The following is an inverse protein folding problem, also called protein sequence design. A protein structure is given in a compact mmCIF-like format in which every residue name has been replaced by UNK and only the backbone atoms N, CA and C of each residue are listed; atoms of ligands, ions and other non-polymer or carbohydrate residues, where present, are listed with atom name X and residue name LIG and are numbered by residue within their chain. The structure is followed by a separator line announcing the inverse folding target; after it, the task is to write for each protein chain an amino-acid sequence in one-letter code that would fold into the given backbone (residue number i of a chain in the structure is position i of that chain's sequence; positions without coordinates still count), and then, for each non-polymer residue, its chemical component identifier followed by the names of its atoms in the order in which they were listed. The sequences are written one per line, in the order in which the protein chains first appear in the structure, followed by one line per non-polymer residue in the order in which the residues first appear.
data_IF_791760642789
#
_entry.id   IF_791760642789
#
_cell.length_a   1.000
_cell.length_b   1.000
_cell.length_c   1.000
_cell.angle_alpha   90.00
_cell.angle_beta   90.00
_cell.angle_gamma   90.00
#
_symmetry.space_group_name_H-M   'P 1'
#
loop_
_entity.id
_entity.type
_entity.pdbx_description
1 polymer ?
#
# COMPACT_ATOMS: atom_id res chain seq x y z
N UNK A 1 26.24 67.37 -26.62
CA UNK A 1 27.83 67.84 -25.41
C UNK A 1 27.24 68.20 -23.95
N UNK A 2 26.95 67.75 -23.05
CA UNK A 2 28.09 66.13 -22.48
C UNK A 2 27.15 65.38 -21.28
N UNK A 3 27.32 63.84 -21.60
CA UNK A 3 27.27 63.22 -20.48
C UNK A 3 27.89 62.98 -19.44
N UNK A 4 27.20 63.36 -18.28
CA UNK A 4 27.58 62.06 -17.06
C UNK A 4 27.00 62.09 -16.21
N UNK A 5 26.30 60.27 -16.59
CA UNK A 5 26.54 59.50 -15.17
C UNK A 5 25.62 59.71 -14.18
N UNK A 6 24.83 58.70 -13.92
CA UNK A 6 23.68 57.91 -13.73
C UNK A 6 24.89 56.75 -12.63
N UNK A 7 24.89 56.64 -11.07
CA UNK A 7 25.05 55.28 -10.82
C UNK A 7 26.21 55.27 -9.12
N UNK A 8 25.14 55.16 -8.56
CA UNK A 8 25.64 54.74 -6.88
C UNK A 8 24.55 53.36 -6.49
N UNK A 9 23.69 52.90 -7.50
CA UNK A 9 22.64 52.04 -6.97
C UNK A 9 23.90 50.54 -6.71
N UNK A 10 24.81 50.14 -7.40
CA UNK A 10 25.13 48.89 -7.42
C UNK A 10 25.99 48.51 -6.00
N UNK A 11 26.27 49.57 -5.68
CA UNK A 11 27.47 49.71 -4.04
C UNK A 11 26.59 49.49 -2.67
N UNK A 12 25.31 50.22 -2.66
CA UNK A 12 24.13 49.71 -1.95
C UNK A 12 23.96 47.98 -2.08
N UNK A 13 23.59 47.72 -3.15
CA UNK A 13 23.19 46.31 -3.29
C UNK A 13 24.55 45.22 -3.06
N UNK A 14 25.20 45.59 -3.58
CA UNK A 14 26.38 44.95 -2.75
C UNK A 14 27.55 45.18 -1.59
N UNK A 15 26.64 45.76 -0.69
CA UNK A 15 26.68 45.74 0.88
C UNK A 15 25.67 44.99 1.09
N UNK A 16 24.62 44.70 0.59
CA UNK A 16 23.31 44.11 1.30
C UNK A 16 23.73 42.56 1.25
N UNK A 17 24.14 42.16 -0.12
CA UNK A 17 24.28 40.97 -0.24
C UNK A 17 25.39 40.40 0.59
N UNK A 18 26.63 41.45 0.78
CA UNK A 18 27.20 40.95 2.05
C UNK A 18 27.13 40.71 3.20
N UNK A 19 26.01 42.10 3.28
CA UNK A 19 25.35 41.83 4.83
C UNK A 19 24.66 40.31 4.62
N UNK A 20 23.72 40.16 4.44
CA UNK A 20 22.87 38.94 4.13
C UNK A 20 23.08 37.51 4.05
N UNK A 21 24.64 37.68 3.10
CA UNK A 21 25.88 36.50 3.81
C UNK A 21 26.32 35.82 4.89
N UNK A 22 26.43 37.38 5.91
CA UNK A 22 27.13 37.24 6.77
C UNK A 22 25.68 36.71 7.89
N UNK A 23 24.48 37.46 7.63
CA UNK A 23 23.21 36.71 8.65
C UNK A 23 23.13 34.97 8.36
N UNK A 24 23.18 34.86 6.82
CA UNK A 24 22.68 33.45 6.90
C UNK A 24 23.69 32.54 7.38
N UNK A 25 25.22 32.94 7.18
CA UNK A 25 26.12 32.21 8.15
C UNK A 25 26.29 31.98 9.61
N UNK A 26 25.34 33.36 10.16
CA UNK A 26 25.14 33.65 11.27
C UNK A 26 23.34 32.20 11.60
N UNK A 27 22.93 32.45 10.63
CA UNK A 27 21.95 31.62 10.94
C UNK A 27 21.84 29.84 10.83
N UNK A 28 23.14 29.85 9.82
CA UNK A 28 23.71 28.55 9.34
C UNK A 28 24.26 27.90 10.66
N UNK A 29 24.87 28.90 11.52
CA UNK A 29 25.84 28.52 12.75
C UNK A 29 24.93 27.89 14.04
N UNK A 30 23.59 28.67 13.65
CA UNK A 30 22.78 28.24 15.11
C UNK A 30 22.08 27.48 14.69
N UNK A 31 21.75 27.02 13.41
CA UNK A 31 20.79 25.64 13.02
C UNK A 31 21.81 24.05 13.34
N UNK A 32 22.99 24.64 12.69
CA UNK A 32 24.03 23.40 13.33
C UNK A 32 24.21 23.58 14.79
N UNK A 33 24.12 24.31 15.54
CA UNK A 33 23.98 24.58 17.35
C UNK A 33 22.60 23.55 17.63
N UNK A 34 21.95 23.90 17.27
CA UNK A 34 20.66 23.44 17.79
C UNK A 34 20.17 21.95 16.96
N UNK A 35 20.89 21.46 15.98
CA UNK A 35 20.98 20.36 15.76
C UNK A 35 21.66 19.48 16.90
N UNK A 36 22.76 19.26 17.01
CA UNK A 36 23.92 19.53 17.80
C UNK A 36 23.16 18.73 19.53
N UNK A 37 22.42 20.04 19.86
CA UNK A 37 21.68 20.14 20.70
C UNK A 37 19.89 18.79 20.79
N UNK A 38 19.83 19.07 19.91
CA UNK A 38 18.48 18.13 19.61
C UNK A 38 19.09 16.31 19.31
N UNK A 39 20.19 16.21 18.44
CA UNK A 39 21.05 14.94 18.97
C UNK A 39 21.46 14.75 20.27
N UNK A 40 21.52 15.52 21.17
CA UNK A 40 22.23 15.08 22.29
C UNK A 40 20.73 15.26 23.13
N UNK A 41 19.64 15.31 23.12
CA UNK A 41 18.31 15.45 23.93
C UNK A 41 17.76 13.71 23.12
N UNK A 42 18.00 13.44 22.07
CA UNK A 42 17.27 12.06 20.58
C UNK A 42 18.23 11.02 21.98
N UNK A 43 19.30 11.21 22.18
CA UNK A 43 20.11 10.15 23.20
C UNK A 43 20.25 9.91 24.31
N UNK A 44 19.47 10.99 25.00
CA UNK A 44 18.50 11.32 26.25
C UNK A 44 17.34 10.13 26.35
N UNK A 45 16.34 10.63 25.35
CA UNK A 45 15.39 9.57 24.86
C UNK A 45 15.78 8.10 24.41
N UNK A 46 16.96 7.51 23.61
CA UNK A 46 17.38 6.33 23.70
C UNK A 46 17.14 5.84 24.69
N UNK A 47 17.29 6.11 25.86
CA UNK A 47 18.17 5.42 27.05
C UNK A 47 16.20 5.08 27.71
N UNK A 48 15.36 5.67 27.41
CA UNK A 48 14.15 5.30 28.11
C UNK A 48 13.19 4.01 27.42
N UNK A 49 13.36 4.01 26.31
CA UNK A 49 13.37 3.11 25.68
C UNK A 49 13.85 1.53 26.22
N UNK A 50 13.13 0.80 27.39
CA UNK A 50 13.08 -0.19 27.44
C UNK A 50 11.32 -0.62 27.71
N UNK A 51 10.84 -0.97 26.95
CA UNK A 51 9.19 -1.82 27.40
C UNK A 51 8.38 -0.80 27.03
N UNK A 52 7.31 -0.95 25.78
CA UNK A 52 6.08 -0.38 25.97
C UNK A 52 5.12 -0.88 27.26
N UNK A 53 5.22 0.14 28.36
CA UNK A 53 4.02 0.09 29.27
C UNK A 53 3.87 1.21 29.58
N UNK A 54 3.30 2.01 28.31
CA UNK A 54 3.18 3.69 28.33
C UNK A 54 1.66 4.36 29.06
N UNK A 55 1.35 3.36 29.69
CA UNK A 55 -0.17 4.04 30.50
C UNK A 55 0.46 4.84 31.64
N UNK A 56 1.70 4.86 32.56
CA UNK A 56 1.83 5.06 34.06
C UNK A 56 2.67 6.41 32.86
N UNK A 57 3.73 6.71 32.05
CA UNK A 57 4.27 7.86 31.38
C UNK A 57 3.04 8.83 31.20
N UNK A 58 1.77 8.29 30.47
CA UNK A 58 0.74 9.37 30.29
C UNK A 58 0.36 10.04 31.51
N UNK A 59 0.57 9.21 33.03
CA UNK A 59 0.19 9.98 33.71
C UNK A 59 0.47 10.91 34.62
N UNK A 60 1.81 10.97 34.07
CA UNK A 60 3.04 12.09 34.84
C UNK A 60 2.68 13.08 34.91
N UNK A 61 2.58 13.79 35.64
CA UNK A 61 2.07 15.06 36.10
C UNK A 61 0.39 15.76 36.26
N UNK A 62 -0.35 15.21 35.91
CA UNK A 62 -1.71 15.37 36.22
C UNK A 62 -2.59 14.47 37.50
N UNK A 63 -3.51 14.89 38.19
CA UNK A 63 -4.06 14.60 39.29
C UNK A 63 -4.86 13.03 38.33
N UNK A 64 -4.33 11.80 38.45
CA UNK A 64 -5.15 10.86 38.02
C UNK A 64 -7.09 10.99 38.95
N UNK A 65 -8.17 11.00 37.97
CA UNK A 65 -9.19 10.77 38.71
C UNK A 65 -9.40 9.32 39.64
N UNK A 66 -9.91 8.73 40.74
CA UNK A 66 -10.18 7.80 41.09
C UNK A 66 -10.59 6.41 40.10
N UNK A 67 -10.89 7.24 39.07
CA UNK A 67 -11.28 6.00 37.84
C UNK A 67 -10.03 5.29 36.78
N UNK A 68 -8.82 6.36 37.16
CA UNK A 68 -7.72 6.07 35.91
C UNK A 68 -7.99 6.92 34.39
N UNK A 69 -8.78 7.68 34.35
CA UNK A 69 -8.28 9.23 33.49
C UNK A 69 -8.14 10.36 33.64
N UNK A 70 -7.46 11.03 32.99
CA UNK A 70 -6.98 12.53 33.26
C UNK A 70 -8.21 12.70 33.11
N UNK A 71 -8.47 14.69 33.53
CA UNK A 71 -9.53 15.22 32.93
C UNK A 71 -9.50 15.66 31.63
N UNK A 72 -8.22 15.83 31.16
CA UNK A 72 -8.08 16.07 29.64
C UNK A 72 -9.03 14.76 28.87
N UNK A 73 -8.72 13.56 29.12
CA UNK A 73 -9.29 12.62 28.80
C UNK A 73 -10.55 12.17 28.69
N UNK A 74 -10.95 12.32 29.85
CA UNK A 74 -12.88 13.10 30.42
C UNK A 74 -13.38 13.66 29.26
N UNK A 75 -12.83 14.83 29.33
CA UNK A 75 -13.69 15.88 28.36
C UNK A 75 -13.47 15.31 26.85
N UNK A 76 -12.08 15.00 26.43
CA UNK A 76 -11.96 14.40 24.86
C UNK A 76 -12.93 13.59 24.22
N UNK A 77 -12.93 12.52 25.49
CA UNK A 77 -13.71 11.35 25.27
C UNK A 77 -15.40 11.12 26.08
N UNK A 78 -15.88 12.11 26.69
CA UNK A 78 -17.36 12.35 26.94
C UNK A 78 -17.82 11.88 26.29
N UNK A 79 -18.21 11.76 25.04
CA UNK A 79 -19.21 10.83 24.19
C UNK A 79 -19.05 9.40 23.97
N UNK A 80 -18.13 9.03 24.27
CA UNK A 80 -17.88 7.40 24.42
C UNK A 80 -18.38 7.27 26.44
N UNK A 81 -17.55 8.03 26.56
CA UNK A 81 -18.18 7.75 28.36
C UNK A 81 -19.75 7.52 28.48
N UNK A 82 -19.98 8.47 28.09
CA UNK A 82 -21.83 8.47 28.54
C UNK A 82 -22.63 7.47 27.13
N UNK A 83 -21.48 6.44 26.89
CA UNK A 83 -22.27 5.41 25.95
C UNK A 83 -22.44 4.22 27.10
N UNK A 84 -23.70 3.66 27.86
CA UNK A 84 -23.54 2.55 28.86
C UNK A 84 -22.95 1.19 28.51
N UNK A 85 -23.04 0.71 27.31
CA UNK A 85 -22.74 -0.59 26.92
C UNK A 85 -20.92 -0.51 26.79
N UNK A 86 -20.31 0.98 26.70
CA UNK A 86 -18.56 1.08 26.74
C UNK A 86 -18.51 1.72 27.81
N UNK A 87 -18.88 3.04 27.74
CA UNK A 87 -18.39 3.75 29.30
C UNK A 87 -16.71 3.72 29.67
N UNK A 88 -16.63 4.07 30.81
CA UNK A 88 -15.39 4.31 31.59
C UNK A 88 -14.73 3.31 31.55
N UNK A 89 -14.64 2.32 31.82
CA UNK A 89 -14.29 0.53 31.40
C UNK A 89 -13.32 0.83 29.93
N UNK A 90 -14.28 0.31 29.32
CA UNK A 90 -13.86 0.19 27.73
C UNK A 90 -12.59 1.70 27.79
N UNK A 91 -13.10 3.21 28.05
CA UNK A 91 -12.16 4.08 27.60
C UNK A 91 -10.31 3.53 28.48
N UNK A 92 -10.82 3.45 29.09
CA UNK A 92 -9.35 2.86 30.29
C UNK A 92 -8.52 1.98 29.40
N UNK A 93 -9.63 0.79 28.69
CA UNK A 93 -9.17 -0.43 27.73
C UNK A 93 -8.40 0.24 26.60
N UNK A 94 -8.94 0.76 25.94
CA UNK A 94 -8.04 1.66 24.59
C UNK A 94 -6.93 2.44 25.22
N UNK A 95 -6.96 2.69 26.37
CA UNK A 95 -5.62 3.54 26.60
C UNK A 95 -4.85 3.07 27.23
N UNK A 96 -5.32 1.70 27.72
CA UNK A 96 -3.84 0.33 27.89
C UNK A 96 -3.02 0.01 27.16
N UNK A 97 -4.15 -0.14 25.49
CA UNK A 97 -3.44 -1.21 24.58
C UNK A 97 -2.35 -0.42 23.87
N UNK A 98 -2.28 -1.25 23.09
CA UNK A 98 -1.48 -1.67 22.27
C UNK A 98 -1.31 -1.88 20.94
N UNK A 99 -1.52 -1.36 19.96
CA UNK A 99 -2.06 -1.64 18.42
C UNK A 99 -0.93 -1.50 17.06
N UNK A 100 -0.18 -2.59 16.83
CA UNK A 100 0.18 -2.23 15.36
C UNK A 100 -0.43 -2.53 14.00
N UNK A 101 -0.42 -1.25 13.20
CA UNK A 101 -1.35 -1.38 12.12
C UNK A 101 -0.33 -1.67 10.78
N UNK A 102 0.09 -2.38 10.15
CA UNK A 102 0.88 -2.80 9.41
C UNK A 102 0.20 -2.60 7.80
N UNK A 103 0.57 -1.46 7.27
CA UNK A 103 0.19 -1.15 5.92
C UNK A 103 -0.19 0.47 6.89
N UNK A 104 0.20 1.67 6.00
CA UNK A 104 -0.59 3.34 6.09
C UNK A 104 -1.30 3.55 4.51
N UNK A 105 -1.52 2.38 3.63
CA UNK A 105 -2.36 2.77 2.92
C UNK A 105 -3.71 2.59 2.70
N UNK A 106 -4.59 2.38 1.55
CA UNK A 106 -5.86 2.62 1.49
C UNK A 106 -7.14 2.18 2.94
N UNK A 107 -6.79 1.03 3.29
CA UNK A 107 -7.49 0.26 4.36
C UNK A 107 -6.71 0.90 5.45
N UNK A 108 -5.18 1.31 5.78
CA UNK A 108 -4.99 1.91 7.10
C UNK A 108 -5.00 2.97 7.18
N UNK A 109 -5.37 4.00 6.50
CA UNK A 109 -5.46 5.44 6.49
C UNK A 109 -7.31 5.64 7.41
N UNK A 110 -7.97 5.20 7.49
CA UNK A 110 -8.98 5.24 8.77
C UNK A 110 -8.99 4.25 9.89
N UNK A 111 -7.58 3.13 9.61
CA UNK A 111 -7.99 2.33 10.68
C UNK A 111 -7.32 3.55 11.55
N UNK A 112 -5.75 4.18 10.92
CA UNK A 112 -4.78 4.62 11.87
C UNK A 112 -5.51 6.05 12.56
N UNK A 113 -5.85 6.62 11.75
CA UNK A 113 -7.18 8.10 11.84
C UNK A 113 -8.33 7.81 13.35
N UNK A 114 -8.71 6.73 12.85
CA UNK A 114 -9.83 6.39 13.84
C UNK A 114 -9.25 5.59 15.37
N UNK A 115 -7.96 4.91 15.65
CA UNK A 115 -7.32 4.41 16.34
C UNK A 115 -6.92 5.57 16.77
N UNK A 116 -6.33 6.47 16.77
CA UNK A 116 -5.93 8.06 17.21
C UNK A 116 -6.95 8.58 17.84
N UNK A 117 -7.71 9.00 16.86
CA UNK A 117 -9.21 9.86 17.78
C UNK A 117 -10.00 8.98 18.67
N UNK A 118 -9.89 7.68 18.64
CA UNK A 118 -10.35 7.05 20.05
C UNK A 118 -9.43 6.68 21.05
N UNK A 119 -8.42 7.44 21.34
CA UNK A 119 -8.01 7.37 22.09
C UNK A 119 -7.12 5.83 22.00
N UNK A 120 -6.26 4.69 21.31
CA UNK A 120 -5.80 3.92 22.11
C UNK A 120 -4.37 4.44 22.67
N UNK A 121 -3.52 3.53 23.40
CA UNK A 121 -2.39 4.64 24.45
C UNK A 121 -1.24 4.13 23.60
N UNK A 122 -1.23 3.49 22.70
CA UNK A 122 0.28 3.18 21.91
C UNK A 122 -0.46 2.65 20.31
N UNK A 123 0.08 3.36 19.20
CA UNK A 123 -0.15 3.09 18.09
C UNK A 123 1.29 2.94 16.81
N UNK A 124 1.43 1.77 16.84
CA UNK A 124 2.59 1.31 15.82
C UNK A 124 2.41 1.52 14.65
N UNK A 125 2.81 1.84 13.34
CA UNK A 125 2.71 1.85 11.73
C UNK A 125 4.10 1.48 11.36
N UNK A 126 4.07 0.49 10.53
CA UNK A 126 4.82 0.16 9.84
C UNK A 126 4.22 0.00 8.66
N UNK A 127 5.44 0.50 7.78
CA UNK A 127 5.38 0.76 5.78
C UNK A 127 6.20 1.39 5.42
N UNK A 128 7.05 0.91 4.52
CA UNK A 128 8.02 1.19 3.77
C UNK A 128 7.97 1.92 2.35
N UNK A 129 6.94 2.56 2.30
CA UNK A 129 6.58 3.53 1.09
C UNK A 129 6.14 4.38 1.07
N UNK A 130 6.70 5.25 0.30
CA UNK A 130 5.94 6.80 0.23
C UNK A 130 4.75 7.47 -0.44
N UNK A 131 4.35 8.14 -0.13
CA UNK A 131 3.46 8.85 -0.46
C UNK A 131 3.44 9.02 -1.95
N UNK A 132 2.59 9.19 -2.47
CA UNK A 132 2.62 9.33 -4.04
C UNK A 132 0.85 9.92 -4.67
N UNK A 133 1.31 10.59 -5.85
CA UNK A 133 -0.32 11.57 -5.97
C UNK A 133 -1.46 10.73 -6.24
N UNK A 134 -1.33 9.22 -7.17
CA UNK A 134 -2.07 8.39 -7.54
C UNK A 134 -2.44 7.33 -6.30
N UNK A 135 -2.41 7.80 -5.32
CA UNK A 135 -2.18 7.23 -4.34
C UNK A 135 -3.94 7.97 -3.34
N UNK A 136 -3.41 9.03 -3.60
CA UNK A 136 -4.46 10.03 -2.63
C UNK A 136 -5.54 9.98 -2.67
N UNK A 137 -6.64 9.53 -3.89
CA UNK A 137 -7.79 9.24 -4.15
C UNK A 137 -8.28 8.41 -2.54
N UNK A 138 -7.92 7.53 -2.46
CA UNK A 138 -7.84 6.06 -1.29
C UNK A 138 -7.17 6.49 -0.18
N UNK A 139 -5.89 6.90 0.04
CA UNK A 139 -5.45 6.84 0.98
C UNK A 139 -5.51 8.13 1.56
N UNK A 140 -6.74 8.48 2.55
CA UNK A 140 -6.97 9.74 3.33
C UNK A 140 -6.04 10.63 4.17
N UNK A 141 -5.38 9.83 4.90
CA UNK A 141 -4.75 10.19 5.48
C UNK A 141 -3.59 11.17 5.43
N UNK A 142 -3.28 11.07 3.84
CA UNK A 142 -2.24 11.50 3.33
C UNK A 142 -2.17 13.34 2.79
N UNK A 143 -2.05 14.05 3.08
CA UNK A 143 -2.62 15.20 2.31
C UNK A 143 -1.23 15.52 0.99
N UNK A 144 -1.63 16.30 0.33
CA UNK A 144 -0.96 16.32 -1.19
C UNK A 144 0.18 17.00 -1.13
N UNK A 145 0.64 17.62 0.17
CA UNK A 145 1.37 18.35 0.67
C UNK A 145 3.13 17.31 1.05
N UNK A 146 2.41 16.54 0.87
CA UNK A 146 3.54 14.83 2.03
C UNK A 146 4.54 13.94 0.81
N UNK A 147 3.58 14.40 -0.55
CA UNK A 147 4.09 13.48 -1.48
C UNK A 147 5.59 13.51 -1.68
N UNK A 148 6.29 12.27 -1.82
CA UNK A 148 7.54 12.20 -1.96
C UNK A 148 7.77 11.64 -0.53
N UNK A 149 7.40 11.86 0.96
CA UNK A 149 7.97 11.47 2.04
C UNK A 149 7.18 10.16 2.33
N UNK A 150 7.72 9.76 3.55
CA UNK A 150 7.62 7.97 3.90
C UNK A 150 5.90 8.15 4.54
N UNK A 151 5.33 7.35 4.03
CA UNK A 151 3.79 6.74 4.73
C UNK A 151 3.81 6.97 6.15
N UNK A 152 4.50 6.15 6.70
CA UNK A 152 4.50 6.69 8.30
C UNK A 152 4.62 7.51 9.16
N UNK A 153 5.48 8.50 8.21
CA UNK A 153 6.14 9.83 8.86
C UNK A 153 4.65 10.52 8.57
N UNK A 154 4.14 10.33 6.84
CA UNK A 154 2.57 11.61 7.14
C UNK A 154 1.84 11.20 8.21
N UNK A 155 1.60 10.10 8.02
CA UNK A 155 0.41 9.10 8.97
C UNK A 155 0.59 9.33 10.25
N UNK A 156 2.09 9.46 11.13
CA UNK A 156 2.28 9.87 12.13
C UNK A 156 1.97 11.40 12.44
N UNK A 157 2.10 12.42 11.85
CA UNK A 157 2.22 13.60 11.53
C UNK A 157 0.27 13.94 11.60
N UNK A 158 -0.36 13.30 10.84
CA UNK A 158 -2.06 13.31 10.58
C UNK A 158 -2.40 12.97 12.11
N UNK A 159 -2.29 11.73 12.99
CA UNK A 159 -2.49 11.60 13.99
C UNK A 159 -1.75 12.39 15.40
N UNK A 160 -0.83 13.00 15.03
CA UNK A 160 -0.68 14.13 16.06
C UNK A 160 -1.43 15.09 16.26
N UNK A 161 -1.77 15.75 15.22
CA UNK A 161 -3.01 16.48 14.68
C UNK A 161 -4.01 16.37 15.19
N UNK A 162 -4.96 15.15 15.14
CA UNK A 162 -5.82 15.01 15.76
C UNK A 162 -6.08 14.64 17.33
N UNK A 163 -4.92 13.89 17.65
CA UNK A 163 -5.01 13.67 19.09
C UNK A 163 -3.35 13.25 19.40
N UNK A 164 -2.73 14.12 20.13
CA UNK A 164 -1.19 14.46 20.49
C UNK A 164 -0.92 13.43 22.13
N UNK A 165 -2.05 13.05 22.76
CA UNK A 165 -2.07 12.37 23.83
C UNK A 165 -1.77 11.03 23.72
N UNK A 166 -1.50 10.30 22.23
CA UNK A 166 -1.19 9.11 22.67
C UNK A 166 0.44 8.64 21.92
N UNK A 167 0.75 7.50 22.39
CA UNK A 167 2.17 7.25 21.70
C UNK A 167 2.05 6.68 20.59
N UNK A 168 3.09 7.01 19.16
CA UNK A 168 3.02 6.76 18.00
C UNK A 168 4.02 6.20 17.89
N UNK A 169 4.90 5.18 17.28
CA UNK A 169 5.82 4.47 16.86
C UNK A 169 5.73 4.34 15.20
N UNK A 170 6.67 4.94 15.12
CA UNK A 170 7.09 5.11 13.39
C UNK A 170 8.06 3.82 12.98
N UNK A 171 8.11 2.96 12.07
CA UNK A 171 8.43 1.73 11.90
C UNK A 171 8.58 2.03 10.45
N UNK A 172 9.72 2.79 10.00
CA UNK A 172 9.85 3.10 8.31
C UNK A 172 10.75 2.09 7.93
N UNK A 173 10.35 0.77 7.61
CA UNK A 173 10.57 -0.23 6.86
C UNK A 173 9.57 -1.17 6.46
N UNK A 174 9.83 -2.61 6.07
CA UNK A 174 9.17 -3.52 5.36
C UNK A 174 8.57 -4.35 6.48
N UNK A 175 7.62 -5.03 6.86
CA UNK A 175 7.24 -5.87 7.54
C UNK A 175 7.63 -6.92 7.43
N UNK A 176 8.79 -8.23 7.59
CA UNK A 176 9.34 -9.19 7.08
C UNK A 176 9.75 -10.18 7.93
N UNK A 177 9.91 -11.18 7.43
CA UNK A 177 10.01 -12.63 8.86
C UNK A 177 10.87 -12.53 9.55
N UNK A 178 11.87 -11.97 9.07
CA UNK A 178 13.17 -11.36 10.24
C UNK A 178 12.78 -10.71 11.03
N UNK A 179 12.27 -9.75 11.00
CA UNK A 179 11.91 -8.42 12.03
C UNK A 179 10.50 -8.45 12.50
N UNK A 180 9.49 -9.24 12.10
CA UNK A 180 8.10 -9.62 12.58
C UNK A 180 7.65 -9.80 13.84
N UNK A 181 9.12 -10.57 14.87
CA UNK A 181 8.68 -11.41 15.60
C UNK A 181 9.19 -10.52 16.55
N UNK A 182 10.07 -9.14 16.55
CA UNK A 182 10.40 -8.46 17.29
C UNK A 182 9.30 -6.70 17.23
N UNK A 183 9.16 -6.74 16.53
CA UNK A 183 8.06 -5.48 16.11
C UNK A 183 6.65 -6.28 17.05
N UNK A 184 5.91 -7.09 16.27
CA UNK A 184 5.11 -7.78 16.87
C UNK A 184 4.95 -7.95 18.20
N UNK A 185 5.70 -8.67 19.01
CA UNK A 185 5.95 -8.77 20.39
C UNK A 185 5.78 -7.33 21.54
N UNK A 186 5.91 -6.41 20.48
CA UNK A 186 5.84 -5.12 21.27
C UNK A 186 4.29 -4.32 21.38
N UNK A 187 2.90 -5.28 20.77
CA UNK A 187 1.72 -4.67 20.45
C UNK A 187 1.01 -5.86 21.25
N UNK A 188 -0.41 -5.37 21.77
CA UNK A 188 -1.29 -6.45 22.14
C UNK A 188 -2.29 -6.97 20.69
N UNK A 189 -2.34 -6.05 19.64
CA UNK A 189 -3.54 -6.57 18.91
C UNK A 189 -2.62 -6.20 17.29
N UNK A 190 -3.02 -6.87 16.47
CA UNK A 190 -2.22 -7.01 15.18
C UNK A 190 -3.14 -6.80 14.04
N UNK A 191 -3.36 -4.89 13.09
CA UNK A 191 -3.91 -5.13 11.83
C UNK A 191 -3.37 -5.00 11.19
N UNK A 192 -3.83 -5.82 9.83
CA UNK A 192 -3.34 -6.37 8.81
C UNK A 192 -3.84 -5.25 7.82
N UNK A 193 -3.42 -4.05 7.12
CA UNK A 193 -3.71 -3.46 6.24
C UNK A 193 -3.14 -3.54 5.11
N UNK A 194 -2.37 -4.32 4.36
CA UNK A 194 -1.72 -4.96 3.46
C UNK A 194 -2.65 -5.29 2.42
N UNK A 195 -2.16 -5.23 1.00
CA UNK A 195 -2.65 -5.08 -0.07
C UNK A 195 -2.33 -6.25 -0.97
N UNK A 196 -1.48 -7.33 -0.18
CA UNK A 196 -0.53 -8.30 -0.83
C UNK A 196 -0.56 -9.53 -0.22
N UNK A 197 -1.17 -10.84 -0.43
CA UNK A 197 -0.89 -11.98 -0.46
C UNK A 197 0.05 -12.87 0.21
N UNK A 198 1.62 -12.69 0.43
CA UNK A 198 2.47 -13.06 0.62
C UNK A 198 2.29 -12.21 2.24
N UNK A 199 2.63 -10.86 2.57
CA UNK A 199 2.74 -9.88 3.55
C UNK A 199 0.90 -10.69 4.87
N UNK A 200 -0.11 -11.15 3.99
CA UNK A 200 -1.15 -11.28 4.70
C UNK A 200 -0.59 -12.81 5.43
N UNK A 201 -0.52 -14.15 4.31
CA UNK A 201 0.12 -15.22 5.26
C UNK A 201 0.96 -15.16 6.07
N UNK A 202 2.14 -14.27 6.16
CA UNK A 202 3.19 -13.73 7.40
C UNK A 202 2.79 -13.11 8.53
N UNK A 203 2.08 -12.14 8.13
CA UNK A 203 1.33 -11.41 9.39
C UNK A 203 0.55 -12.11 10.33
N UNK A 204 -0.01 -13.31 9.43
CA UNK A 204 -1.23 -14.02 10.22
C UNK A 204 -0.57 -15.03 11.19
N UNK A 205 0.37 -15.44 10.14
CA UNK A 205 1.38 -16.89 10.90
C UNK A 205 2.51 -16.27 12.11
N UNK A 206 2.89 -15.02 12.12
CA UNK A 206 3.10 -14.19 13.01
C UNK A 206 2.34 -14.25 14.21
N UNK A 207 1.27 -13.63 13.87
CA UNK A 207 0.42 -13.68 15.13
C UNK A 207 -0.12 -14.85 15.69
N UNK A 208 0.42 -15.93 15.31
CA UNK A 208 -0.29 -17.49 15.96
C UNK A 208 1.10 -17.69 16.86
N UNK A 209 2.46 -17.18 16.35
CA UNK A 209 3.26 -17.88 17.23
C UNK A 209 3.06 -16.51 18.11
N UNK A 210 3.35 -15.37 18.08
CA UNK A 210 3.25 -14.76 19.29
C UNK A 210 2.06 -14.45 19.78
N UNK A 211 0.64 -15.59 19.52
CA UNK A 211 -0.45 -15.17 20.13
C UNK A 211 -0.87 -13.95 20.52
N UNK A 212 -1.22 -13.29 19.28
CA UNK A 212 -1.96 -12.26 18.93
C UNK A 212 -3.17 -12.21 18.58
N UNK A 213 -4.37 -11.02 18.50
CA UNK A 213 -5.31 -11.11 17.59
C UNK A 213 -4.76 -10.75 16.58
N UNK A 214 -5.90 -10.88 15.30
CA UNK A 214 -5.34 -9.72 14.04
C UNK A 214 -6.64 -10.01 13.31
N UNK A 215 -6.58 -8.28 13.42
CA UNK A 215 -7.83 -8.12 12.32
C UNK A 215 -7.60 -7.84 10.89
N UNK A 216 -7.70 -8.50 10.06
CA UNK A 216 -7.67 -8.37 8.88
C UNK A 216 -8.62 -8.04 7.93
N UNK A 217 -8.09 -7.01 6.94
CA UNK A 217 -9.19 -6.52 6.12
C UNK A 217 -8.45 -6.81 4.29
N UNK A 218 -9.67 -6.70 3.47
CA UNK A 218 -9.04 -6.71 2.04
C UNK A 218 -9.83 -5.77 1.52
N UNK A 219 -9.48 -5.08 -0.10
CA UNK A 219 -10.34 -4.33 -0.55
C UNK A 219 -9.81 -4.48 -2.25
N UNK A 220 -10.94 -4.85 -2.98
CA UNK A 220 -10.47 -5.10 -4.71
C UNK A 220 -11.50 -4.73 -5.28
N UNK A 221 -11.23 -4.02 -6.58
CA UNK A 221 -12.33 -2.90 -7.31
C UNK A 221 -13.14 -2.43 -6.10
N UNK A 222 -14.46 -2.98 -6.31
CA UNK A 222 -15.56 -2.73 -5.80
C UNK A 222 -16.12 -3.83 -4.63
N UNK A 223 -15.15 -4.66 -4.18
CA UNK A 223 -15.61 -5.47 -3.07
C UNK A 223 -14.50 -5.65 -1.93
N UNK A 224 -14.99 -5.75 -0.84
CA UNK A 224 -13.96 -5.54 0.77
C UNK A 224 -14.82 -6.52 1.32
N UNK A 225 -13.63 -7.22 2.02
CA UNK A 225 -13.73 -8.43 3.30
C UNK A 225 -12.70 -7.60 4.38
N UNK A 226 -13.67 -8.19 5.91
CA UNK A 226 -12.93 -8.61 7.07
C UNK A 226 -13.51 -9.40 7.47
N UNK A 227 -11.89 -9.67 8.68
CA UNK A 227 -12.39 -11.07 9.77
C UNK A 227 -11.68 -10.84 10.98
N UNK A 228 -11.54 -11.68 11.98
CA UNK A 228 -10.77 -11.44 13.22
C UNK A 228 -10.82 -12.39 13.65
N UNK A 229 -8.64 -12.60 13.07
CA UNK A 229 -8.27 -14.23 13.30
C UNK A 229 -7.57 -14.36 14.54
N UNK A 230 -7.13 -15.79 14.76
CA UNK A 230 -6.71 -16.00 16.37
C UNK A 230 -7.08 -15.32 17.32
N UNK A 231 -8.41 -15.23 17.60
CA UNK A 231 -9.16 -14.25 19.13
C UNK A 231 -9.96 -15.28 19.85
N UNK A 232 -9.46 -15.98 20.82
CA UNK A 232 -10.35 -16.36 21.90
C UNK A 232 -10.71 -17.98 21.05
N UNK A 233 -9.72 -18.48 20.89
CA UNK A 233 -9.86 -19.71 19.97
C UNK A 233 -10.31 -19.90 18.51
N UNK A 234 -10.02 -18.72 17.65
CA UNK A 234 -10.64 -18.57 16.49
C UNK A 234 -9.67 -19.05 15.72
N UNK A 235 -9.96 -19.04 14.29
CA UNK A 235 -9.54 -19.79 13.36
C UNK A 235 -8.01 -18.76 12.79
N UNK A 236 -7.11 -19.17 12.28
CA UNK A 236 -6.14 -17.93 11.86
C UNK A 236 -6.21 -18.27 10.37
N UNK A 237 -5.34 -17.45 9.56
CA UNK A 237 -5.84 -17.34 8.23
C UNK A 237 -5.73 -18.71 7.32
N UNK A 238 -4.79 -19.84 7.66
CA UNK A 238 -4.61 -20.86 7.06
C UNK A 238 -5.48 -21.83 6.89
N UNK A 239 -6.13 -21.72 8.33
CA UNK A 239 -7.60 -22.50 8.97
C UNK A 239 -8.71 -22.32 7.83
N UNK A 240 -8.78 -21.18 6.93
CA UNK A 240 -9.58 -21.06 5.65
C UNK A 240 -9.22 -21.04 4.31
N UNK A 241 -7.85 -20.59 4.69
CA UNK A 241 -7.30 -20.62 3.26
C UNK A 241 -5.47 -21.60 3.28
N UNK A 242 -5.73 -22.70 3.01
CA UNK A 242 -4.58 -23.61 3.93
C UNK A 242 -3.63 -23.26 2.46
N UNK A 243 -4.09 -23.58 1.30
CA UNK A 243 -3.09 -23.10 -0.04
C UNK A 243 -3.38 -21.94 -0.74
N UNK A 244 -2.35 -21.11 -1.18
CA UNK A 244 -2.82 -20.02 -1.99
C UNK A 244 -3.46 -20.56 -3.33
N UNK A 245 -4.24 -19.59 -3.36
CA UNK A 245 -4.64 -19.27 -4.73
C UNK A 245 -4.01 -19.24 -6.18
N UNK A 246 -4.11 -19.97 -7.08
CA UNK A 246 -3.41 -19.45 -8.45
C UNK A 246 -2.66 -18.38 -8.46
N UNK A 247 -1.59 -18.08 -9.30
CA UNK A 247 -1.46 -16.81 -9.14
C UNK A 247 -1.85 -16.20 -10.50
N UNK A 248 -2.97 -16.93 -11.72
CA UNK A 248 -3.74 -16.10 -12.21
C UNK A 248 -4.77 -15.36 -11.61
N UNK A 249 -5.58 -15.99 -10.44
CA UNK A 249 -6.53 -15.59 -9.69
C UNK A 249 -6.02 -14.54 -8.08
N UNK A 250 -5.01 -14.25 -8.41
CA UNK A 250 -4.69 -13.04 -7.34
C UNK A 250 -3.94 -11.68 -8.17
N UNK A 251 -5.63 -11.06 -8.11
CA UNK A 251 -5.30 -9.71 -8.52
C UNK A 251 -4.59 -8.71 -7.89
N UNK A 252 -4.13 -7.61 -7.34
CA UNK A 252 -3.76 -6.38 -7.27
C UNK A 252 -4.65 -5.31 -7.13
N UNK A 253 -4.57 -4.76 -6.16
CA UNK A 253 -5.30 -3.30 -6.28
C UNK A 253 -4.84 -2.37 -7.22
N UNK A 254 -2.99 -2.41 -7.57
CA UNK A 254 -2.89 -1.83 -8.77
C UNK A 254 -2.99 -2.90 -10.23
N UNK A 255 -3.55 -3.55 -10.56
CA UNK A 255 -3.50 -4.15 -11.58
C UNK A 255 -5.06 -3.96 -12.06
N UNK A 256 -5.71 -4.23 -11.42
CA UNK A 256 -7.44 -4.21 -11.28
C UNK A 256 -7.84 -3.04 -10.93
N UNK A 257 -7.69 -2.01 -10.23
CA UNK A 257 -7.76 -0.97 -9.76
C UNK A 257 -8.92 -0.92 -8.86
N UNK A 258 -9.26 -0.03 -8.02
CA UNK A 258 -10.37 -0.13 -6.71
C UNK A 258 -10.81 1.38 -6.01
N UNK A 259 -12.39 1.70 -5.97
CA UNK A 259 -12.70 2.36 -5.88
C UNK A 259 -12.42 2.84 -4.30
N UNK A 260 -12.12 4.32 -4.35
CA UNK A 260 -11.00 4.29 -2.79
C UNK A 260 -12.10 4.39 -2.01
N UNK A 261 -13.22 4.38 -1.92
CA UNK A 261 -14.29 4.41 -0.18
C UNK A 261 -14.32 3.41 0.08
N UNK A 262 -13.88 1.70 -1.29
CA UNK A 262 -14.01 0.86 -0.50
C UNK A 262 -13.30 0.45 0.34
N UNK A 263 -11.94 0.52 0.29
CA UNK A 263 -10.62 0.46 1.12
C UNK A 263 -10.93 1.01 2.67
N UNK A 264 -11.82 2.27 2.00
CA UNK A 264 -11.71 3.37 3.65
C UNK A 264 -13.28 2.83 4.51
N UNK A 265 -14.28 2.45 3.58
CA UNK A 265 -15.20 1.48 4.73
C UNK A 265 -14.60 0.24 5.52
N UNK A 266 -13.99 -0.60 4.56
CA UNK A 266 -13.34 -1.44 4.83
C UNK A 266 -12.54 -1.25 6.36
N UNK A 267 -11.48 -0.38 6.34
CA UNK A 267 -10.58 -0.01 7.25
C UNK A 267 -11.59 0.95 8.14
N UNK A 268 -12.57 1.46 8.50
CA UNK A 268 -13.20 1.85 9.49
C UNK A 268 -14.32 0.62 10.24
N UNK A 269 -14.75 -0.38 9.05
CA UNK A 269 -14.60 -1.61 9.98
C UNK A 269 -13.62 -2.85 10.76
N UNK A 270 -12.36 -2.58 10.31
CA UNK A 270 -11.49 -2.51 10.70
C UNK A 270 -11.08 -2.41 12.49
N UNK A 271 -11.19 -0.59 11.99
CA UNK A 271 -10.60 0.24 13.57
C UNK A 271 -11.77 -0.18 14.23
N UNK A 272 -13.30 -0.84 14.38
CA UNK A 272 -13.91 -0.84 15.09
C UNK A 272 -13.84 -2.22 15.92
N UNK A 273 -13.60 -3.65 14.77
CA UNK A 273 -12.89 -4.45 15.30
C UNK A 273 -12.00 -4.48 16.19
N UNK A 274 -11.00 -3.62 15.74
CA UNK A 274 -9.71 -3.74 17.08
C UNK A 274 -10.38 -2.50 18.12
N UNK A 275 -11.21 -2.07 17.79
CA UNK A 275 -11.60 -1.52 19.41
C UNK A 275 -12.44 -2.20 19.70
N UNK A 276 -13.77 -3.13 19.88
CA UNK A 276 -14.16 -4.16 20.07
C UNK A 276 -13.06 -5.26 21.13
N UNK A 277 -11.95 -5.26 20.34
CA UNK A 277 -10.98 -6.34 20.94
C UNK A 277 -9.98 -5.25 22.32
N UNK A 278 -9.74 -4.39 22.10
CA UNK A 278 -8.75 -3.77 22.84
C UNK A 278 -9.75 -3.29 23.93
N UNK A 279 -10.97 -2.83 23.97
CA UNK A 279 -12.36 -2.81 24.75
C UNK A 279 -12.54 -3.64 25.75
N UNK A 280 -12.57 -4.98 25.13
CA UNK A 280 -13.45 -6.25 25.36
C UNK A 280 -14.46 -6.10 25.12
N UNK A 281 -15.41 -4.85 24.79
CA UNK A 281 -16.54 -4.71 24.47
C UNK A 281 -17.27 -5.35 23.11
N UNK A 282 -18.50 -5.54 23.10
CA UNK A 282 -18.78 -6.26 22.00
C UNK A 282 -18.60 -7.49 21.86
N UNK A 283 -19.36 -8.04 20.33
CA UNK A 283 -19.10 -9.03 19.65
C UNK A 283 -18.33 -8.75 18.25
N UNK A 284 -16.87 -9.62 18.27
CA UNK A 284 -16.14 -9.38 17.55
C UNK A 284 -16.24 -10.24 16.07
N UNK A 285 -15.68 -10.23 15.08
CA UNK A 285 -15.52 -11.05 13.40
C UNK A 285 -14.99 -12.68 13.61
N UNK A 286 -14.63 -12.82 15.03
CA UNK A 286 -13.67 -14.02 15.07
C UNK A 286 -15.03 -15.16 14.71
N UNK A 287 -14.87 -15.95 13.91
CA UNK A 287 -14.99 -17.26 13.32
C UNK A 287 -16.47 -16.51 12.18
N UNK A 288 -16.46 -15.81 11.69
CA UNK A 288 -17.40 -14.63 11.07
C UNK A 288 -16.25 -13.75 9.77
N UNK A 289 -16.90 -13.75 8.72
CA UNK A 289 -16.39 -13.09 7.58
C UNK A 289 -17.60 -11.99 7.03
N UNK A 290 -17.15 -11.24 7.61
CA UNK A 290 -17.64 -9.80 6.70
C UNK A 290 -17.61 -9.56 4.98
N UNK A 291 -18.27 -9.70 4.25
CA UNK A 291 -18.39 -9.20 2.69
C UNK A 291 -19.11 -8.11 2.18
N UNK A 292 -17.93 -7.41 1.83
CA UNK A 292 -19.27 -6.16 1.53
C UNK A 292 -19.04 -6.01 -0.39
N UNK A 293 -20.27 -5.17 -0.43
CA UNK A 293 -20.42 -5.47 -2.20
C UNK A 293 -20.81 -3.99 -2.67
N UNK A 294 -19.87 -3.19 -3.02
CA UNK A 294 -20.16 -1.77 -2.98
C UNK A 294 -21.24 -1.31 -4.15
N UNK A 295 -21.02 -2.11 -5.13
CA UNK A 295 -22.30 -2.07 -6.45
C UNK A 295 -23.64 -1.64 -5.95
N UNK A 296 -23.72 -3.08 -5.10
CA UNK A 296 -25.20 -2.79 -4.58
C UNK A 296 -25.03 -3.09 -3.03
N UNK A 297 -24.39 -2.02 -2.57
CA UNK A 297 -24.51 -1.27 -1.17
C UNK A 297 -24.76 -2.69 -0.16
N UNK A 298 -24.64 -3.85 -0.61
CA UNK A 298 -24.96 -5.13 0.14
C UNK A 298 -23.64 -5.76 1.16
N UNK A 299 -23.61 -5.83 2.35
CA UNK A 299 -23.04 -5.89 3.55
C UNK A 299 -23.60 -7.34 4.33
N UNK A 300 -22.62 -9.04 3.99
CA UNK A 300 -23.13 -10.09 4.60
C UNK A 300 -22.40 -10.26 5.28
N UNK A 301 -22.46 -11.14 6.60
CA UNK A 301 -21.73 -11.62 6.93
C UNK A 301 -21.97 -13.61 7.24
N UNK A 302 -21.09 -14.11 6.68
CA UNK A 302 -21.09 -15.41 6.82
C UNK A 302 -19.72 -16.17 7.92
N UNK A 303 -20.39 -17.69 8.50
CA UNK A 303 -20.05 -18.51 9.20
C UNK A 303 -18.44 -18.66 8.57
N UNK A 304 -17.65 -18.57 9.45
CA UNK A 304 -16.46 -19.69 8.43
C UNK A 304 -16.46 -20.59 9.34
N UNK A 305 -15.27 -21.14 8.79
CA UNK A 305 -14.45 -22.65 8.87
C UNK A 305 -13.97 -21.94 10.34
N UNK A 306 -14.13 -22.56 11.77
CA UNK A 306 -13.45 -22.52 12.59
C UNK A 306 -11.59 -23.27 12.76
N UNK A 307 -11.08 -23.29 13.93
CA UNK A 307 -9.93 -23.21 14.28
C UNK A 307 -9.32 -24.54 13.26
N UNK A 308 -8.76 -25.11 12.83
CA UNK A 308 -8.32 -26.63 12.30
C UNK A 308 -7.54 -27.12 13.08
N UNK A 309 -7.55 -28.61 14.07
CA UNK A 309 -6.57 -29.00 14.50
C UNK A 309 -5.35 -29.38 14.07
N UNK A 310 -5.60 -29.70 12.62
CA UNK A 310 -4.63 -29.88 11.49
C UNK A 310 -4.23 -28.77 10.78
N UNK A 311 -4.01 -27.35 11.38
CA UNK A 311 -4.21 -26.34 10.17
C UNK A 311 -2.33 -26.78 10.48
N UNK A 312 -1.41 -26.30 9.38
CA UNK A 312 0.30 -25.61 9.56
C UNK A 312 0.72 -25.13 10.63
N UNK A 313 -0.13 -23.80 10.86
CA UNK A 313 0.57 -22.72 11.77
C UNK A 313 0.14 -23.23 12.77
N UNK A 314 -1.59 -22.92 13.22
CA UNK A 314 -2.39 -22.94 14.60
C UNK A 314 -2.93 -24.49 15.50
N UNK A 315 -2.57 -25.60 14.88
CA UNK A 315 -3.17 -26.96 14.77
C UNK A 315 -2.46 -27.17 16.26
N UNK A 316 -3.16 -28.61 16.89
CA UNK A 316 -2.51 -29.07 17.93
C UNK A 316 -1.25 -29.61 17.86
N UNK A 317 -0.89 -30.61 17.15
CA UNK A 317 0.46 -30.48 16.62
C UNK A 317 1.12 -29.76 15.68
N UNK A 318 1.14 -28.60 15.65
CA UNK A 318 1.69 -27.87 14.74
C UNK A 318 3.19 -27.50 15.12
N UNK A 319 4.02 -27.87 14.37
CA UNK A 319 5.34 -27.95 14.53
C UNK A 319 5.83 -26.65 13.87
N UNK A 320 4.88 -25.72 13.50
CA UNK A 320 5.45 -23.93 13.43
C UNK A 320 5.63 -23.35 14.46
N UNK A 321 6.54 -23.19 14.56
CA UNK A 321 7.74 -22.62 15.91
C UNK A 321 8.23 -20.95 15.13
N UNK A 322 8.53 -20.29 15.86
CA UNK A 322 9.32 -19.23 15.89
C UNK A 322 10.05 -18.80 14.91
N UNK A 323 10.92 -20.00 14.86
CA UNK A 323 12.28 -20.44 13.78
C UNK A 323 12.09 -20.52 12.51
N UNK A 324 10.80 -21.50 12.95
CA UNK A 324 10.39 -22.07 11.63
C UNK A 324 9.40 -20.94 10.34
N UNK A 325 8.92 -19.85 11.52
CA UNK A 325 8.68 -18.82 11.07
C UNK A 325 9.36 -17.75 10.24
N UNK A 326 10.56 -17.70 11.15
CA UNK A 326 11.60 -16.48 10.17
C UNK A 326 12.52 -17.31 9.30
N UNK A 327 12.68 -18.90 9.00
CA UNK A 327 13.34 -19.07 8.03
C UNK A 327 12.03 -19.64 6.80
N UNK A 328 10.47 -19.52 6.80
CA UNK A 328 9.41 -19.58 5.78
C UNK A 328 9.55 -18.88 4.50
N UNK A 329 9.57 -19.56 3.39
CA UNK A 329 9.85 -18.52 2.41
C UNK A 329 8.08 -18.29 1.92
N UNK A 330 7.76 -17.10 1.97
CA UNK A 330 6.55 -16.57 1.65
C UNK A 330 6.09 -16.53 0.29
N UNK A 331 7.33 -15.74 -0.42
CA UNK A 331 7.45 -15.96 -1.47
C UNK A 331 7.03 -16.47 -2.87
N UNK A 332 8.01 -17.52 -2.38
CA UNK A 332 8.03 -18.96 -3.38
C UNK A 332 6.72 -19.51 -2.62
N UNK A 333 6.05 -19.46 -1.55
CA UNK A 333 5.11 -20.13 -1.42
C UNK A 333 3.62 -19.50 -1.89
N UNK A 334 3.60 -18.49 -2.06
CA UNK A 334 2.32 -17.89 -3.03
C UNK A 334 2.51 -17.17 -4.25
N UNK A 335 3.88 -17.73 -4.77
CA UNK A 335 4.51 -17.29 -5.94
C UNK A 335 4.01 -16.19 -6.22
N UNK A 336 4.55 -14.93 -5.69
CA UNK A 336 4.21 -13.40 -5.58
C UNK A 336 5.19 -12.86 -4.93
N UNK A 337 5.58 -11.97 -5.23
CA UNK A 337 6.79 -10.52 -4.68
C UNK A 337 5.55 -10.23 -3.34
N UNK A 338 6.48 -10.34 -2.09
CA UNK A 338 6.10 -8.82 -1.03
C UNK A 338 5.68 -7.63 -1.07
N UNK A 339 6.53 -6.98 -2.56
CA UNK A 339 6.56 -5.83 -2.84
C UNK A 339 6.81 -5.58 -4.33
N UNK A 340 5.55 -5.24 -4.83
CA UNK A 340 5.40 -4.12 -6.33
C UNK A 340 6.35 -4.03 -7.12
N UNK A 341 7.90 -3.47 -6.64
CA UNK A 341 9.34 -3.36 -6.84
C UNK A 341 9.96 -4.35 -7.03
N UNK A 342 9.70 -5.37 -6.75
CA UNK A 342 10.39 -6.58 -7.01
C UNK A 342 10.03 -7.63 -8.08
N UNK A 343 8.62 -7.15 -8.77
CA UNK A 343 8.57 -7.90 -9.52
C UNK A 343 9.17 -8.29 -10.79
N UNK A 344 9.73 -9.73 -10.71
CA UNK A 344 10.10 -10.39 -12.19
C UNK A 344 9.58 -10.28 -13.39
N UNK A 345 10.97 -9.60 -13.94
CA UNK A 345 9.84 -9.12 -15.82
C UNK A 345 9.98 -10.65 -16.62
N UNK A 346 8.47 -10.62 -16.44
CA UNK A 346 8.27 -11.78 -17.72
C UNK A 346 9.13 -12.27 -18.62
N UNK A 347 9.59 -13.61 -18.82
CA UNK A 347 10.68 -13.57 -20.40
C UNK A 347 9.78 -15.22 -20.48
N UNK A 348 8.35 -14.68 -21.41
CA UNK A 348 8.19 -15.63 -22.09
C UNK A 348 8.54 -16.08 -23.49
N UNK A 349 8.66 -15.17 -23.83
CA UNK A 349 9.48 -15.36 -25.57
C UNK A 349 10.44 -14.81 -25.49
N UNK A 350 11.50 -15.12 -26.71
CA UNK A 350 13.05 -15.03 -27.03
C UNK A 350 12.97 -13.59 -27.65
N UNK A 351 14.23 -12.45 -27.25
CA UNK A 351 14.67 -11.11 -27.33
C UNK A 351 14.48 -10.73 -29.08
N UNK A 352 14.14 -11.89 -29.80
CA UNK A 352 14.45 -11.38 -30.97
C UNK A 352 12.61 -11.35 -31.45
N UNK A 353 11.64 -11.82 -30.81
CA UNK A 353 10.51 -11.46 -30.37
C UNK A 353 9.96 -10.25 -30.06
N UNK A 354 10.73 -9.37 -29.27
CA UNK A 354 10.91 -8.15 -28.78
C UNK A 354 11.38 -6.82 -29.35
N UNK A 355 10.61 -5.63 -29.13
CA UNK A 355 10.87 -4.53 -29.73
C UNK A 355 10.80 -3.63 -28.57
N UNK A 356 11.85 -2.83 -28.38
CA UNK A 356 11.91 -2.04 -27.25
C UNK A 356 10.62 -0.46 -28.41
N UNK A 357 10.11 0.60 -27.60
CA UNK A 357 9.54 1.55 -27.57
C UNK A 357 9.81 2.69 -28.51
N UNK A 358 11.14 3.05 -28.47
CA UNK A 358 12.00 3.77 -29.59
C UNK A 358 12.21 3.20 -30.52
N UNK A 359 12.44 1.54 -30.92
CA UNK A 359 12.25 1.41 -32.12
C UNK A 359 11.35 1.12 -32.81
N UNK A 360 9.94 1.14 -32.02
CA UNK A 360 8.79 0.96 -32.66
C UNK A 360 8.18 2.51 -33.21
N UNK A 361 8.70 3.24 -32.33
CA UNK A 361 8.95 4.63 -32.53
C UNK A 361 9.40 5.25 -33.79
N UNK A 362 10.70 4.81 -34.43
CA UNK A 362 11.30 4.50 -35.27
C UNK A 362 10.80 4.24 -36.94
N UNK A 363 9.87 3.28 -36.46
CA UNK A 363 9.07 2.28 -37.38
C UNK A 363 7.95 3.13 -37.74
N UNK A 364 7.21 3.83 -37.00
CA UNK A 364 6.02 4.60 -36.87
C UNK A 364 6.84 5.79 -37.80
N UNK A 365 7.57 6.68 -37.33
CA UNK A 365 8.32 7.56 -38.42
C UNK A 365 9.08 7.61 -39.62
N UNK A 366 8.88 6.39 -40.11
CA UNK A 366 9.38 5.87 -41.21
C UNK A 366 8.22 5.70 -42.01
N UNK A 367 7.15 5.31 -41.55
CA UNK A 367 5.50 5.07 -41.98
C UNK A 367 6.04 3.69 -42.83
N UNK A 368 6.71 3.04 -42.01
CA UNK A 368 6.73 1.11 -42.23
C UNK A 368 4.86 0.26 -41.62
N UNK A 369 4.51 -0.39 -42.85
CA UNK A 369 3.39 -0.68 -42.77
C UNK A 369 3.32 -1.92 -41.54
N UNK A 370 2.72 -1.52 -40.43
CA UNK A 370 2.49 -2.04 -39.23
C UNK A 370 0.75 -2.17 -38.67
N UNK A 371 0.33 -3.32 -37.83
CA UNK A 371 -0.80 -3.47 -37.11
C UNK A 371 0.12 -3.60 -35.97
N UNK A 372 -0.46 -2.52 -34.96
CA UNK A 372 -0.48 -2.47 -33.41
C UNK A 372 -1.50 -2.69 -32.39
N UNK A 373 -1.92 -3.93 -31.95
CA UNK A 373 -2.81 -4.32 -30.94
C UNK A 373 -2.45 -4.28 -29.83
N UNK A 374 -3.56 -3.39 -29.19
CA UNK A 374 -3.39 -3.25 -27.81
C UNK A 374 -4.42 -4.12 -26.92
N UNK A 375 -3.23 -5.15 -26.27
CA UNK A 375 -3.95 -6.43 -25.54
C UNK A 375 -4.97 -6.08 -24.07
N UNK A 376 -4.90 -4.96 -23.76
CA UNK A 376 -5.25 -4.22 -22.85
C UNK A 376 -7.03 -4.42 -22.49
N UNK A 377 -7.34 -4.99 -21.56
CA UNK A 377 -9.18 -4.39 -21.45
C UNK A 377 -9.88 -3.47 -22.14
N UNK A 378 -10.84 -3.45 -22.99
CA UNK A 378 -11.25 -2.42 -23.47
C UNK A 378 -11.09 -1.07 -22.37
N UNK A 379 -11.54 -1.28 -21.03
CA UNK A 379 -11.79 0.09 -20.25
C UNK A 379 -10.34 0.36 -20.15
N UNK A 380 -9.11 -0.19 -19.57
CA UNK A 380 -7.77 0.05 -19.85
C UNK A 380 -7.71 1.10 -21.38
N UNK A 381 -8.28 0.45 -22.49
CA UNK A 381 -8.11 0.90 -23.82
C UNK A 381 -8.41 2.57 -24.08
N UNK A 382 -9.76 2.66 -23.53
CA UNK A 382 -10.41 4.01 -23.35
C UNK A 382 -9.86 5.11 -21.92
N UNK A 383 -8.61 4.71 -21.79
CA UNK A 383 -8.03 5.23 -21.00
C UNK A 383 -7.26 5.98 -21.30
N UNK A 384 -6.00 5.42 -22.11
CA UNK A 384 -5.22 5.73 -23.39
C UNK A 384 -4.97 5.06 -23.97
N UNK A 385 -4.06 5.40 -25.14
CA UNK A 385 -3.78 4.54 -26.50
C UNK A 385 -2.79 5.16 -27.07
N UNK A 386 -2.21 4.28 -27.43
CA UNK A 386 -0.78 4.84 -28.89
C UNK A 386 -1.83 4.88 -29.93
N UNK A 387 -1.68 5.95 -30.79
CA UNK A 387 -2.34 6.41 -32.06
C UNK A 387 -2.50 5.49 -32.69
N UNK A 388 -3.70 5.20 -33.29
CA UNK A 388 -3.28 4.10 -34.42
C UNK A 388 -3.50 2.42 -33.96
N UNK A 389 -3.95 2.09 -32.86
CA UNK A 389 -3.77 1.06 -32.20
C UNK A 389 -5.21 0.45 -32.29
N UNK A 390 -5.15 -0.75 -32.78
CA UNK A 390 -6.42 -1.28 -32.42
C UNK A 390 -6.83 -2.26 -31.29
N UNK A 391 -7.95 -2.47 -30.36
CA UNK A 391 -8.05 -3.08 -29.18
C UNK A 391 -8.45 -4.15 -29.43
N UNK A 392 -7.68 -5.01 -28.92
CA UNK A 392 -8.22 -6.90 -29.25
C UNK A 392 -7.46 -7.33 -27.75
N UNK A 393 -8.57 -7.29 -26.89
CA UNK A 393 -8.41 -7.95 -25.33
C UNK A 393 -7.67 -9.28 -25.24
N UNK A 394 -6.56 -9.38 -24.64
CA UNK A 394 -5.93 -10.94 -24.57
C UNK A 394 -7.12 -11.92 -24.23
N UNK A 395 -8.38 -11.57 -23.65
CA UNK A 395 -9.05 -12.42 -22.72
C UNK A 395 -9.97 -13.17 -23.95
N UNK A 396 -10.13 -12.53 -24.91
CA UNK A 396 -10.61 -12.60 -26.26
C UNK A 396 -9.65 -12.84 -27.60
N UNK A 397 -8.43 -12.63 -27.18
CA UNK A 397 -7.59 -12.31 -28.55
C UNK A 397 -7.48 -13.52 -29.44
N UNK A 398 -7.83 -14.91 -28.70
CA UNK A 398 -7.48 -16.43 -29.46
C UNK A 398 -9.34 -16.49 -30.28
N UNK A 399 -10.62 -15.95 -30.57
CA UNK A 399 -11.42 -15.76 -30.94
C UNK A 399 -11.59 -14.93 -31.91
N UNK A 400 -10.78 -13.88 -31.83
CA UNK A 400 -10.06 -12.74 -32.67
C UNK A 400 -8.76 -12.52 -33.78
N UNK A 401 -8.64 -13.89 -33.56
CA UNK A 401 -7.45 -14.24 -34.67
C UNK A 401 -7.49 -13.85 -36.45
N UNK A 402 -8.70 -14.11 -36.49
CA UNK A 402 -9.10 -13.73 -37.95
C UNK A 402 -9.09 -11.85 -37.97
N UNK A 403 -9.17 -11.82 -36.45
CA UNK A 403 -9.83 -9.52 -37.29
C UNK A 403 -8.03 -9.71 -37.01
N UNK A 404 -7.40 -10.15 -36.35
CA UNK A 404 -6.02 -9.71 -37.13
C UNK A 404 -5.29 -9.93 -38.18
N UNK A 405 -5.66 -11.15 -38.41
CA UNK A 405 -5.28 -11.58 -40.26
C UNK A 405 -5.80 -10.21 -41.11
N UNK A 406 -6.88 -9.99 -40.96
CA UNK A 406 -8.30 -8.94 -41.47
C UNK A 406 -7.35 -7.55 -41.76
N UNK A 407 -6.64 -6.71 -40.68
CA UNK A 407 -5.80 -5.89 -40.30
C UNK A 407 -4.72 -6.03 -40.97
N UNK A 408 -4.04 -7.04 -41.05
CA UNK A 408 -2.72 -7.21 -41.55
C UNK A 408 -2.86 -7.23 -43.31
N UNK A 409 -3.60 -8.06 -43.73
CA UNK A 409 -3.96 -7.94 -45.27
C UNK A 409 -4.81 -6.38 -45.53
N UNK A 410 -5.43 -5.63 -44.83
CA UNK A 410 -5.84 -4.22 -45.21
C UNK A 410 -4.31 -3.46 -45.03
N UNK A 411 -3.48 -3.21 -44.05
CA UNK A 411 -2.37 -2.51 -44.64
C UNK A 411 -1.64 -3.02 -45.29
N UNK A 412 -1.29 -4.13 -45.68
CA UNK A 412 -0.31 -4.98 -46.58
C UNK A 412 -0.50 -4.41 -47.36
N UNK A 413 -2.12 -4.55 -48.57
CA UNK A 413 -2.93 -4.05 -49.75
C UNK A 413 -2.94 -2.56 -49.82
N UNK A 414 -2.72 -1.45 -48.83
CA UNK A 414 -2.68 -0.27 -48.87
C UNK A 414 -1.41 0.17 -49.01
N UNK A 415 -0.69 -0.33 -48.58
CA UNK A 415 0.38 -0.19 -48.91
C UNK A 415 2.02 -0.54 -49.79
N UNK A 416 1.58 -1.78 -50.47
CA UNK A 416 2.03 -2.99 -51.54
C UNK A 416 2.82 -3.58 -51.00
N UNK A 417 3.45 -3.39 -49.53
CA UNK A 417 4.16 -4.42 -48.50
C UNK A 417 3.63 -5.13 -47.91
N UNK A 418 4.74 -6.05 -47.32
CA UNK A 418 4.10 -6.91 -46.37
C UNK A 418 4.25 -6.08 -44.47
N UNK A 419 3.00 -6.48 -44.41
CA UNK A 419 2.99 -5.77 -42.53
C UNK A 419 3.56 -6.43 -41.57
N UNK A 420 3.81 -5.15 -40.41
CA UNK A 420 4.58 -6.29 -39.30
C UNK A 420 3.63 -6.08 -38.40
N UNK A 421 3.47 -7.05 -37.30
CA UNK A 421 2.29 -7.65 -36.35
C UNK A 421 3.04 -7.34 -34.44
N UNK A 422 2.39 -5.74 -33.93
CA UNK A 422 2.56 -6.00 -32.69
C UNK A 422 1.86 -5.73 -31.89
N UNK A 423 2.29 -5.88 -30.44
CA UNK A 423 1.51 -6.19 -29.46
C UNK A 423 1.90 -5.38 -28.24
N UNK A 424 0.98 -4.32 -27.57
CA UNK A 424 1.22 -3.66 -26.50
C UNK A 424 0.16 -3.68 -25.35
N UNK A 425 1.06 -3.87 -23.82
CA UNK A 425 0.25 -4.01 -23.24
C UNK A 425 0.87 -2.73 -21.93
N UNK A 426 -0.02 -3.18 -20.81
CA UNK A 426 0.51 -1.73 -20.49
C UNK A 426 1.81 -2.04 -19.25
N UNK A 427 2.44 -3.04 -19.46
CA UNK A 427 3.78 -2.74 -18.51
C UNK A 427 5.25 -3.78 -19.53
N UNK A 428 4.16 -4.62 -20.72
CA UNK A 428 5.07 -5.83 -21.46
C UNK A 428 4.90 -7.45 -20.50
N UNK A 429 3.87 -7.28 -20.09
CA UNK A 429 3.86 -8.88 -19.53
C UNK A 429 2.66 -9.81 -20.65
N UNK A 430 1.56 -9.45 -20.15
CA UNK A 430 0.43 -9.50 -21.27
C UNK A 430 0.91 -9.31 -22.78
N UNK A 431 1.11 -8.65 -23.39
CA UNK A 431 1.76 -8.77 -24.61
C UNK A 431 2.73 -10.07 -24.65
N UNK A 432 3.84 -10.29 -24.03
CA UNK A 432 4.95 -11.44 -24.61
C UNK A 432 3.64 -12.51 -24.31
N UNK A 433 2.44 -12.90 -23.45
CA UNK A 433 1.45 -13.80 -23.35
C UNK A 433 0.74 -13.46 -24.83
N UNK A 434 0.40 -12.48 -25.46
CA UNK A 434 -0.44 -12.51 -26.50
C UNK A 434 0.55 -12.76 -28.11
N UNK A 435 1.49 -12.94 -28.00
CA UNK A 435 2.73 -13.03 -28.95
C UNK A 435 3.01 -14.53 -28.40
N UNK A 436 3.34 -15.43 -27.64
CA UNK A 436 3.02 -16.97 -27.42
C UNK A 436 1.68 -17.21 -27.86
N UNK A 437 0.49 -16.89 -28.06
CA UNK A 437 -0.45 -17.38 -28.17
C UNK A 437 -0.67 -17.51 -30.01
N UNK A 438 -0.15 -15.77 -30.24
CA UNK A 438 -0.04 -15.74 -31.74
C UNK A 438 0.70 -16.37 -32.55
N UNK A 439 1.81 -16.66 -31.89
CA UNK A 439 3.00 -17.81 -32.76
C UNK A 439 3.06 -18.87 -32.93
N UNK A 440 1.55 -19.42 -32.10
CA UNK A 440 1.72 -20.80 -31.85
C UNK A 440 0.12 -20.85 -32.84
N UNK A 441 -0.45 -19.64 -33.43
CA UNK A 441 -1.64 -19.32 -33.84
C UNK A 441 -1.50 -19.32 -36.02
N UNK A 442 -0.22 -18.95 -36.01
CA UNK A 442 0.22 -18.63 -37.78
C UNK A 442 0.74 -17.08 -37.68
N UNK A 443 1.03 -16.68 -36.80
CA UNK A 443 1.96 -15.31 -36.44
C UNK A 443 3.25 -15.27 -36.10
N UNK A 444 4.02 -16.21 -36.52
CA UNK A 444 5.57 -16.66 -36.07
C UNK A 444 6.68 -15.22 -35.84
N UNK A 445 6.28 -13.80 -36.51
CA UNK A 445 6.57 -12.60 -36.67
C UNK A 445 6.20 -11.62 -36.07
N UNK A 446 4.79 -12.01 -35.22
CA UNK A 446 4.40 -11.35 -34.13
C UNK A 446 6.10 -10.54 -32.93
N UNK A 447 6.11 -9.29 -31.99
CA UNK A 447 6.91 -8.84 -31.52
C UNK A 447 5.55 -8.19 -30.50
N UNK A 448 6.14 -8.02 -29.19
CA UNK A 448 6.13 -7.54 -28.03
C UNK A 448 6.67 -5.79 -27.82
N UNK A 449 5.99 -4.87 -27.61
CA UNK A 449 6.72 -3.81 -27.37
C UNK A 449 7.04 -4.29 -25.63
N UNK A 450 8.53 -3.84 -25.57
CA UNK A 450 9.11 -3.84 -24.30
C UNK A 450 8.54 -3.35 -23.29
N UNK A 451 8.08 -3.09 -21.79
CA UNK A 451 8.15 -2.37 -20.69
C UNK A 451 6.49 -1.86 -21.11
N UNK A 452 5.86 -2.15 -22.20
CA UNK A 452 4.46 -1.79 -22.81
C UNK A 452 4.48 -0.34 -22.77
N UNK A 453 3.25 0.57 -22.19
CA UNK A 453 2.94 1.55 -22.38
C UNK A 453 3.51 2.59 -21.36
N UNK A 454 4.06 2.19 -20.25
CA UNK A 454 5.19 2.46 -19.12
C UNK A 454 6.57 2.98 -20.02
N UNK A 455 6.99 2.12 -20.51
CA UNK A 455 8.34 2.10 -21.54
C UNK A 455 7.87 3.08 -22.40
N UNK A 456 6.82 2.86 -23.26
CA UNK A 456 6.15 4.60 -23.91
C UNK A 456 6.47 5.64 -23.54
N UNK A 457 6.01 6.07 -22.69
CA UNK A 457 5.90 7.03 -21.24
C UNK A 457 6.98 7.22 -21.01
N UNK A 458 8.25 6.79 -20.71
CA UNK A 458 8.89 7.00 -20.28
C UNK A 458 10.50 7.42 -21.80
N UNK A 459 10.20 6.24 -22.30
CA UNK A 459 11.65 6.28 -23.68
C UNK A 459 11.12 7.23 -24.91
N UNK A 460 9.76 7.35 -25.41
CA UNK A 460 9.23 7.68 -26.64
C UNK A 460 8.38 9.52 -26.00
N UNK A 461 7.31 9.22 -25.32
CA UNK A 461 6.91 10.14 -25.35
C UNK A 461 6.36 10.34 -23.66
N UNK A 462 7.70 11.72 -23.29
CA UNK A 462 7.06 11.78 -21.20
C UNK A 462 6.00 12.48 -21.14
N UNK A 463 5.18 13.03 -22.02
CA UNK A 463 3.48 13.26 -21.86
C UNK A 463 2.46 12.46 -22.51
N UNK A 464 2.63 11.34 -22.61
CA UNK A 464 1.95 10.04 -22.73
C UNK A 464 1.11 9.83 -21.11
N UNK A 465 0.28 10.03 -21.29
CA UNK A 465 -0.52 9.68 -19.64
C UNK A 465 -0.52 8.05 -19.02
N UNK A 466 -0.17 7.81 -18.16
CA UNK A 466 -0.09 6.82 -17.57
C UNK A 466 -0.84 6.92 -16.63
N UNK A 467 -1.34 5.62 -16.07
CA UNK A 467 -2.19 5.34 -14.75
C UNK A 467 -1.74 4.20 -14.04
#
# INVERSE_FOLDING_TARGET
MDYKIVGNGSADIIHEIEKLKSDKKEIENRISKLEAQLKADEAVQMKANQGCSSYDSILDGHAVSSNGLTPGMIYRYSRHLLLPDFGVEGQINLAKSSILVVGAGGLGSPVVLYLASCGIGCIGIVDSDIVELNNLHRQIIHPEAYVGHAKVKSAAAACRAINSSINLVEHNQALQASNALDIVSKYDIVVDATDNLPSRYMISDCCVVMNKPLISGAALGLEGQLTVYHHKGGPCYRCLFPTPPPTAACQRCSDSGVLGVVPGVIGCLQALEAIKVASGIGETLSGRMLIFDALSSRIRIVKIRGRSLQCFACGDNADFTQQSFQSFDYEGFTQSPMSDKARPKLSLISDSARITSREYKDLIDKHEPHVLVDVRPAHHFKITAIPDSINIPLSTLEDQISLVDSCLKEVANDSGKAASLYLVCRRGNDSQRAVDLLSKNGFPLAKDIIGGLESWAQDVDPSFPIY
#
